data_IF_815478596740
#
_entry.id   IF_815478596740
#
_cell.length_a   1.000
_cell.length_b   1.000
_cell.length_c   1.000
_cell.angle_alpha   90.00
_cell.angle_beta   90.00
_cell.angle_gamma   90.00
#
_symmetry.space_group_name_H-M   'P 1'
#
loop_
_entity.id
_entity.type
_entity.pdbx_description
1 polymer ?
#
# COMPACT_ATOMS: atom_id res chain seq x y z
N UNK A 1 -67.63 -29.85 6.28
CA UNK A 1 -67.48 -29.71 4.86
C UNK A 1 -66.43 -28.79 4.76
N UNK A 2 -64.98 -29.00 4.67
CA UNK A 2 -63.99 -29.81 3.68
C UNK A 2 -63.61 -28.64 2.52
N UNK A 3 -62.63 -28.40 2.63
CA UNK A 3 -61.28 -28.32 1.44
C UNK A 3 -60.56 -27.46 1.92
N UNK A 4 -59.60 -28.02 1.93
CA UNK A 4 -58.13 -28.05 1.40
C UNK A 4 -57.94 -26.63 0.47
N UNK A 5 -56.67 -26.32 1.04
CA UNK A 5 -56.06 -25.15 0.98
C UNK A 5 -54.48 -26.01 0.60
N UNK A 6 -54.14 -26.48 -0.41
CA UNK A 6 -52.75 -26.52 -1.34
C UNK A 6 -51.70 -25.96 -0.31
N UNK A 7 -50.73 -26.86 0.20
CA UNK A 7 -49.12 -26.67 0.19
C UNK A 7 -48.40 -26.62 -0.79
N UNK A 8 -47.66 -25.84 -1.31
CA UNK A 8 -46.94 -25.46 -1.95
C UNK A 8 -45.91 -25.07 -1.94
N UNK A 9 -45.23 -26.04 -1.70
CA UNK A 9 -43.28 -25.57 -1.10
C UNK A 9 -42.58 -24.67 -2.18
N UNK A 10 -42.08 -23.62 -1.20
CA UNK A 10 -41.59 -22.47 -1.54
C UNK A 10 -40.09 -23.16 -1.81
N UNK A 11 -39.42 -23.99 -2.85
CA UNK A 11 -37.91 -24.36 -2.62
C UNK A 11 -37.12 -22.96 -2.93
N UNK A 12 -36.18 -22.76 -2.24
CA UNK A 12 -35.24 -21.80 -1.42
C UNK A 12 -34.27 -22.86 -2.40
N UNK A 13 -33.93 -22.34 -3.59
CA UNK A 13 -32.57 -22.70 -4.59
C UNK A 13 -31.60 -21.82 -3.64
N UNK A 14 -31.02 -22.18 -2.58
CA UNK A 14 -29.42 -21.99 -2.09
C UNK A 14 -28.60 -21.73 -3.54
N UNK A 15 -28.15 -20.61 -3.59
CA UNK A 15 -27.28 -20.19 -4.14
C UNK A 15 -26.04 -20.57 -3.83
N UNK A 16 -25.24 -21.22 -4.37
CA UNK A 16 -24.06 -21.81 -3.88
C UNK A 16 -23.56 -20.54 -4.11
N UNK A 17 -22.76 -19.64 -3.16
CA UNK A 17 -21.60 -18.79 -3.93
C UNK A 17 -20.70 -19.60 -3.19
N UNK A 18 -20.12 -19.79 -4.29
CA UNK A 18 -18.83 -20.17 -4.69
C UNK A 18 -17.82 -19.22 -4.70
N UNK A 19 -17.46 -19.06 -3.08
CA UNK A 19 -16.69 -18.07 -2.55
C UNK A 19 -15.22 -18.37 -3.92
N UNK A 20 -14.58 -17.90 -4.79
CA UNK A 20 -13.48 -17.87 -5.56
C UNK A 20 -13.19 -17.09 -3.93
N UNK A 21 -12.34 -17.86 -3.07
CA UNK A 21 -10.88 -17.80 -2.26
C UNK A 21 -10.60 -16.95 -3.29
N UNK A 22 -9.94 -15.25 -2.97
CA UNK A 22 -8.92 -14.63 -3.23
C UNK A 22 -7.65 -15.35 -3.28
N UNK A 23 -6.64 -14.83 -3.71
CA UNK A 23 -5.56 -15.73 -3.47
C UNK A 23 -4.96 -15.20 -2.33
N UNK A 24 -4.59 -15.60 -1.34
CA UNK A 24 -4.00 -15.79 -0.44
C UNK A 24 -2.55 -14.82 -0.47
N UNK A 25 -2.34 -13.64 -0.08
CA UNK A 25 -1.19 -12.83 -0.42
C UNK A 25 0.16 -13.44 0.07
N UNK A 26 1.06 -13.37 -0.73
CA UNK A 26 1.97 -14.06 -0.11
C UNK A 26 3.08 -13.11 1.16
N UNK A 27 3.88 -13.88 1.35
CA UNK A 27 4.46 -12.92 2.32
C UNK A 27 5.10 -11.86 2.14
N UNK A 28 5.58 -11.99 1.39
CA UNK A 28 6.12 -10.67 0.27
C UNK A 28 5.49 -9.23 0.17
N UNK A 29 4.20 -9.84 -0.58
CA UNK A 29 3.13 -8.78 -0.71
C UNK A 29 2.47 -8.18 0.57
N UNK A 30 2.36 -9.18 1.45
CA UNK A 30 2.07 -8.44 2.55
C UNK A 30 3.04 -7.37 3.58
N UNK A 31 4.69 -8.02 3.45
CA UNK A 31 5.35 -7.14 3.91
C UNK A 31 5.47 -5.67 2.68
N UNK A 32 5.72 -5.87 1.55
CA UNK A 32 5.59 -4.60 0.59
C UNK A 32 4.39 -4.03 1.13
N UNK A 33 3.12 -4.14 1.34
CA UNK A 33 1.97 -3.36 1.43
C UNK A 33 2.11 -2.55 3.20
N UNK A 34 2.84 -3.60 3.45
CA UNK A 34 3.12 -2.62 5.38
C UNK A 34 4.51 -2.17 5.36
N UNK A 35 5.03 -2.16 4.55
CA UNK A 35 6.18 -0.75 4.47
C UNK A 35 5.86 0.60 3.42
N UNK A 36 5.33 -0.20 2.11
CA UNK A 36 4.82 1.20 1.83
C UNK A 36 3.90 2.49 2.34
N UNK A 37 2.67 1.21 3.29
CA UNK A 37 2.01 1.80 3.87
C UNK A 37 2.76 2.83 5.44
N UNK A 38 3.72 2.28 5.81
CA UNK A 38 4.51 2.96 6.76
C UNK A 38 4.91 4.34 6.62
N UNK A 39 5.97 4.32 5.01
CA UNK A 39 6.53 5.23 4.42
C UNK A 39 5.32 6.43 4.10
N UNK A 40 4.13 6.03 3.72
CA UNK A 40 2.32 6.87 3.19
C UNK A 40 2.26 7.35 5.06
N UNK A 41 2.54 6.84 5.58
CA UNK A 41 1.41 7.92 6.97
C UNK A 41 1.76 9.25 7.40
N UNK A 42 3.09 9.37 7.17
CA UNK A 42 3.51 11.15 7.47
C UNK A 42 4.21 11.30 6.30
N UNK A 43 3.85 11.19 4.91
CA UNK A 43 4.09 11.91 3.97
C UNK A 43 3.07 13.22 3.78
N UNK A 44 1.96 13.42 3.65
CA UNK A 44 1.18 14.34 3.69
C UNK A 44 1.61 15.26 5.04
N UNK A 45 1.36 15.34 5.67
CA UNK A 45 2.31 15.79 7.33
C UNK A 45 3.76 16.45 6.84
N UNK A 46 4.67 15.39 6.10
CA UNK A 46 5.75 16.21 5.41
C UNK A 46 5.61 17.20 4.15
N UNK A 47 4.97 17.00 3.41
CA UNK A 47 4.82 17.70 2.58
C UNK A 47 3.90 19.23 2.77
N UNK A 48 3.18 19.19 3.82
CA UNK A 48 2.41 20.23 4.75
C UNK A 48 3.34 21.37 5.20
N UNK A 49 4.30 20.64 5.86
CA UNK A 49 5.80 21.45 6.33
C UNK A 49 6.89 21.87 5.15
N UNK A 50 7.08 21.30 4.35
CA UNK A 50 8.05 21.73 3.08
C UNK A 50 6.47 23.00 2.45
N UNK A 51 5.23 22.87 1.87
CA UNK A 51 4.55 23.78 1.59
C UNK A 51 4.70 25.08 3.06
N UNK A 52 5.12 25.38 4.04
CA UNK A 52 4.80 25.76 5.00
C UNK A 52 6.28 26.38 5.09
N UNK A 53 7.37 26.08 4.50
CA UNK A 53 8.13 27.06 4.65
C UNK A 53 9.97 26.14 5.01
N UNK A 54 9.55 25.10 5.34
CA UNK A 54 10.32 23.97 5.63
C UNK A 54 11.10 23.40 4.61
N UNK A 55 11.63 24.20 4.01
CA UNK A 55 12.20 23.32 2.56
C UNK A 55 13.36 22.55 2.88
N UNK A 56 14.02 22.55 4.10
CA UNK A 56 15.16 21.68 4.73
C UNK A 56 14.44 19.94 4.41
N UNK A 57 13.45 20.20 4.45
CA UNK A 57 12.74 18.59 4.43
C UNK A 57 12.26 18.22 2.80
N UNK A 58 12.54 18.76 2.53
CA UNK A 58 12.64 18.07 0.58
C UNK A 58 13.04 16.89 0.36
N UNK A 59 14.51 16.42 0.94
CA UNK A 59 15.34 15.47 0.44
C UNK A 59 15.18 14.57 1.41
N UNK A 60 14.08 15.04 2.38
CA UNK A 60 13.57 13.80 3.60
C UNK A 60 12.48 12.95 2.42
N UNK A 61 11.81 14.26 1.98
CA UNK A 61 10.19 13.80 1.47
C UNK A 61 10.45 13.20 0.13
N UNK A 62 11.58 13.69 -0.71
CA UNK A 62 12.18 12.71 -2.13
C UNK A 62 12.62 11.44 -1.44
N UNK A 63 13.30 11.06 -0.69
CA UNK A 63 13.84 9.76 0.05
C UNK A 63 12.41 8.80 0.29
N UNK A 64 11.91 9.57 1.28
CA UNK A 64 10.66 8.38 1.68
C UNK A 64 9.64 8.15 0.50
N UNK A 65 9.42 9.12 -0.58
CA UNK A 65 8.93 8.64 -2.08
C UNK A 65 9.75 7.43 -2.55
N UNK A 66 10.87 7.89 -2.52
CA UNK A 66 11.80 6.84 -3.74
C UNK A 66 12.05 5.65 -2.89
N UNK A 67 11.96 5.13 -1.39
CA UNK A 67 12.06 3.89 -0.99
C UNK A 67 10.69 3.45 -0.88
N UNK A 68 9.64 4.17 -0.93
CA UNK A 68 8.31 3.48 -1.23
C UNK A 68 8.07 3.04 -2.53
N UNK A 69 8.53 3.62 -3.60
CA UNK A 69 8.54 3.11 -5.04
C UNK A 69 9.42 2.37 -5.07
N UNK A 70 11.07 2.13 -4.40
CA UNK A 70 11.43 0.69 -4.93
C UNK A 70 10.83 -0.46 -4.29
N UNK A 71 10.32 -0.29 -3.00
CA UNK A 71 9.21 -1.54 -2.90
C UNK A 71 8.27 -2.27 -3.75
N UNK A 72 7.37 -1.15 -4.40
CA UNK A 72 6.89 -1.41 -5.31
C UNK A 72 7.18 -1.96 -6.86
N UNK A 73 8.49 -1.11 -7.06
CA UNK A 73 9.37 -1.64 -8.28
C UNK A 73 9.75 -2.99 -7.79
N UNK A 74 10.53 -3.36 -6.84
CA UNK A 74 10.58 -4.57 -6.23
C UNK A 74 9.51 -6.05 -6.29
N UNK A 75 8.08 -5.38 -5.84
CA UNK A 75 7.27 -6.04 -5.97
C UNK A 75 7.26 -6.72 -7.71
N UNK A 76 6.86 -4.98 -8.53
CA UNK A 76 6.27 -5.42 -9.98
C UNK A 76 7.68 -6.57 -10.42
N UNK A 77 9.03 -6.97 -10.00
CA UNK A 77 9.60 -7.80 -10.44
C UNK A 77 9.93 -8.80 -9.99
N UNK A 78 9.06 -9.10 -9.10
CA UNK A 78 8.78 -10.76 -8.98
C UNK A 78 7.50 -11.26 -9.00
N UNK A 79 6.64 -10.40 -9.83
CA UNK A 79 5.54 -10.64 -11.09
C UNK A 79 4.47 -10.15 -10.00
N UNK A 80 4.06 -9.48 -9.14
CA UNK A 80 3.28 -9.21 -8.36
C UNK A 80 2.72 -8.28 -8.79
N UNK A 81 1.80 -8.15 -9.98
CA UNK A 81 1.51 -7.06 -10.51
C UNK A 81 -0.22 -7.27 -10.79
N UNK A 82 -1.06 -7.27 -9.79
CA UNK A 82 -2.00 -7.69 -9.36
C UNK A 82 -2.94 -6.14 -8.66
N UNK A 83 -2.45 -5.05 -9.24
CA UNK A 83 -2.84 -3.44 -8.69
C UNK A 83 -4.21 -3.59 -8.02
N UNK A 84 -5.26 -4.31 -8.07
CA UNK A 84 -6.08 -4.76 -7.43
C UNK A 84 -6.23 -4.82 -6.06
N UNK A 85 -5.23 -5.84 -5.70
CA UNK A 85 -4.75 -6.85 -5.58
C UNK A 85 -3.98 -6.31 -3.99
N UNK A 86 -3.07 -5.38 -4.51
CA UNK A 86 -1.88 -4.95 -4.07
C UNK A 86 -2.34 -3.67 -3.23
N UNK A 87 -3.80 -3.15 -3.72
CA UNK A 87 -4.28 -1.93 -3.20
C UNK A 87 -5.03 -1.81 -1.69
N UNK A 88 -5.87 -3.04 -2.13
CA UNK A 88 -6.65 -3.82 -0.73
C UNK A 88 -5.54 -3.92 0.22
N UNK A 89 -4.19 -4.96 -0.02
CA UNK A 89 -3.56 -4.79 0.85
C UNK A 89 -2.58 -3.66 1.40
N UNK A 90 -2.31 -2.29 0.72
CA UNK A 90 -2.53 -1.13 0.93
C UNK A 90 -3.09 -0.83 2.21
N UNK A 91 -3.93 -0.59 1.45
CA UNK A 91 -5.41 -0.16 2.52
C UNK A 91 -5.79 -0.71 3.60
N UNK A 92 -5.38 -2.29 3.72
CA UNK A 92 -5.18 -2.74 5.15
C UNK A 92 -4.45 -2.62 6.22
N UNK A 93 -3.08 -2.69 5.15
CA UNK A 93 -2.26 -2.06 6.18
C UNK A 93 -1.90 -0.70 6.87
N UNK A 94 -2.19 0.14 6.18
CA UNK A 94 -2.72 1.80 6.29
C UNK A 94 -3.82 1.49 7.60
N UNK A 95 -4.93 0.74 7.34
CA UNK A 95 -5.60 0.71 8.35
C UNK A 95 -4.78 0.00 9.88
N UNK A 96 -4.26 -0.73 9.73
CA UNK A 96 -3.75 -1.28 10.37
C UNK A 96 -2.40 -0.79 11.46
N UNK A 97 -1.97 0.15 10.51
CA UNK A 97 -1.10 1.47 11.43
C UNK A 97 -1.82 2.24 12.33
N UNK A 98 -2.46 2.25 11.80
CA UNK A 98 -3.70 3.60 13.37
C UNK A 98 -3.94 2.75 14.33
N UNK A 99 -3.91 1.42 14.60
CA UNK A 99 -3.52 0.71 16.24
C UNK A 99 -2.00 0.80 16.40
N UNK A 100 -1.21 1.03 15.64
CA UNK A 100 0.24 0.97 16.39
C UNK A 100 0.28 2.75 17.59
N UNK A 101 1.11 1.98 18.68
CA UNK A 101 1.85 3.72 19.08
C UNK A 101 2.68 4.67 18.33
N UNK A 102 2.66 5.30 18.54
CA UNK A 102 3.90 6.41 18.27
C UNK A 102 5.07 5.87 17.84
N UNK A 103 5.75 5.34 19.06
CA UNK A 103 6.64 4.39 19.35
C UNK A 103 7.07 3.26 18.29
N UNK A 104 5.71 2.48 17.99
CA UNK A 104 6.19 1.17 16.79
C UNK A 104 5.82 1.48 15.24
N UNK A 105 4.65 2.76 15.44
CA UNK A 105 5.16 3.56 13.96
C UNK A 105 6.51 4.32 13.56
N UNK A 106 6.87 4.84 14.69
CA UNK A 106 7.91 5.31 14.35
C UNK A 106 9.41 4.13 13.81
N UNK A 107 9.37 3.15 14.78
CA UNK A 107 10.12 1.77 14.87
C UNK A 107 10.02 1.62 13.22
N UNK A 108 8.75 0.94 12.82
CA UNK A 108 8.38 0.66 11.82
C UNK A 108 8.53 1.39 10.45
N UNK A 109 8.77 2.85 10.28
CA UNK A 109 8.76 3.84 9.68
C UNK A 109 10.10 3.54 9.18
N UNK A 110 11.65 3.77 9.93
CA UNK A 110 12.63 3.69 10.17
C UNK A 110 12.86 2.54 9.50
N UNK A 111 12.63 0.82 9.59
CA UNK A 111 13.06 -0.15 9.68
C UNK A 111 12.85 -0.09 7.90
N UNK A 112 11.10 -0.14 7.51
CA UNK A 112 11.07 0.24 6.43
C UNK A 112 12.07 1.64 5.50
N UNK A 113 12.09 2.29 6.03
CA UNK A 113 13.22 3.40 5.01
C UNK A 113 14.41 2.73 4.74
N UNK A 114 14.94 2.19 5.67
CA UNK A 114 16.57 1.37 5.85
C UNK A 114 15.75 0.27 4.27
N UNK A 115 15.44 -0.27 4.49
CA UNK A 115 14.86 -1.48 3.58
C UNK A 115 14.74 -1.03 1.86
N UNK A 116 14.05 0.09 2.39
CA UNK A 116 13.60 0.55 0.66
C UNK A 116 15.05 1.44 0.38
N UNK A 117 15.93 1.67 1.60
CA UNK A 117 17.20 2.22 0.63
C UNK A 117 18.09 1.17 0.34
N UNK A 118 17.96 -0.20 0.46
CA UNK A 118 18.75 -1.21 0.61
C UNK A 118 17.91 -1.63 -1.46
N UNK A 119 16.73 -1.98 -1.38
CA UNK A 119 16.08 -1.99 -2.47
C UNK A 119 16.53 -1.24 -3.67
N UNK A 120 16.49 0.04 -3.65
CA UNK A 120 17.06 1.17 -4.56
C UNK A 120 18.38 1.16 -4.79
N UNK A 121 19.38 0.80 -3.68
CA UNK A 121 20.41 0.63 -3.79
C UNK A 121 21.39 -0.53 -4.48
N UNK A 122 20.32 -1.65 -4.78
CA UNK A 122 20.21 -2.80 -5.33
C UNK A 122 19.93 -2.72 -6.81
N UNK A 123 19.18 -2.07 -7.19
CA UNK A 123 18.47 -1.62 -8.52
C UNK A 123 19.75 -1.12 -9.04
N UNK A 124 19.34 -1.56 -10.70
CA UNK A 124 20.46 -0.92 -11.89
C UNK A 124 20.17 0.41 -11.92
N UNK A 125 21.00 0.84 -12.60
CA UNK A 125 21.07 2.67 -13.25
C UNK A 125 19.65 2.98 -13.52
N UNK A 126 18.81 2.28 -14.52
CA UNK A 126 17.75 2.62 -15.21
C UNK A 126 16.58 2.37 -14.42
N UNK A 127 16.67 1.23 -13.31
CA UNK A 127 15.30 0.98 -12.43
C UNK A 127 15.63 2.13 -11.17
N UNK A 128 16.49 2.76 -10.92
CA UNK A 128 16.58 3.84 -10.33
C UNK A 128 16.41 5.21 -10.29
N UNK A 129 16.45 5.30 -12.25
CA UNK A 129 16.27 6.67 -12.59
C UNK A 129 14.84 6.52 -13.17
N UNK A 130 14.27 5.45 -13.24
CA UNK A 130 13.05 5.68 -13.34
C UNK A 130 11.93 5.74 -11.47
N UNK A 131 12.61 5.31 -10.51
CA UNK A 131 11.78 5.44 -9.49
C UNK A 131 12.71 7.12 -8.97
N UNK A 132 13.57 7.23 -8.64
CA UNK A 132 13.88 8.85 -9.00
C UNK A 132 12.86 9.60 -9.89
N UNK A 133 12.33 9.09 -10.69
CA UNK A 133 11.67 10.29 -11.72
C UNK A 133 10.25 10.25 -11.28
N UNK A 134 9.93 8.87 -10.82
CA UNK A 134 8.41 8.79 -10.39
C UNK A 134 8.30 9.36 -8.86
N UNK A 135 9.29 9.36 -7.82
CA UNK A 135 9.09 10.12 -6.70
C UNK A 135 9.23 11.58 -6.99
N UNK A 136 10.16 11.97 -7.88
CA UNK A 136 10.15 13.69 -8.08
C UNK A 136 8.88 14.07 -8.39
N UNK A 137 7.93 13.24 -9.36
CA UNK A 137 7.00 13.56 -10.11
C UNK A 137 5.78 13.53 -8.79
N UNK A 138 5.62 12.26 -8.20
CA UNK A 138 4.71 12.35 -7.06
C UNK A 138 4.74 13.71 -6.07
N UNK A 139 6.25 14.15 -5.74
CA UNK A 139 6.04 15.13 -4.86
C UNK A 139 6.22 16.71 -5.43
N UNK A 140 6.20 16.45 -6.82
CA UNK A 140 6.01 17.99 -7.08
C UNK A 140 4.18 18.18 -6.97
N UNK A 141 3.87 16.64 -7.47
CA UNK A 141 2.13 16.46 -7.39
C UNK A 141 1.76 17.64 -5.79
N UNK A 142 2.78 16.60 -4.90
CA UNK A 142 2.29 17.05 -3.26
C UNK A 142 2.72 18.43 -3.52
N UNK A 143 3.37 19.06 -3.47
CA UNK A 143 3.88 20.31 -3.31
C UNK A 143 3.30 21.57 -4.34
N UNK A 144 2.68 20.87 -5.68
CA UNK A 144 1.73 22.09 -6.11
C UNK A 144 -0.11 22.01 -5.59
N UNK A 145 -0.31 20.82 -4.91
CA UNK A 145 -1.67 20.81 -4.00
C UNK A 145 -2.08 21.40 -2.87
#
# INVERSE_FOLDING_TARGET
MNRLHLLAAVAWLGASQTAIAAPEASEHELHTAQCVAALETNTEDLAAQVKAGRADLQPELLSRLKYGAAFIGDAYLQGERDEAHAQALLKAALAAQKALSAAELFARQSECATEGGHLLAKADFLSRALVSHLAQRRMKKLLEG
#
